data_IF_333433397726
#
_entry.id   IF_333433397726
#
_cell.length_a   1.000
_cell.length_b   1.000
_cell.length_c   1.000
_cell.angle_alpha   90.00
_cell.angle_beta   90.00
_cell.angle_gamma   90.00
#
_symmetry.space_group_name_H-M   'P 1'
#
loop_
_entity.id
_entity.type
_entity.pdbx_description
1 polymer ?
#
# COMPACT_ATOMS: atom_id res chain seq x y z
N UNK A 1 14.51 11.88 -8.50
CA UNK A 1 13.53 11.35 -7.41
C UNK A 1 11.98 11.52 -8.32
N UNK A 2 10.99 11.09 -8.56
CA UNK A 2 10.29 10.74 -8.95
C UNK A 2 9.26 11.81 -8.30
N UNK A 3 8.32 12.77 -9.20
CA UNK A 3 7.74 13.69 -8.50
C UNK A 3 6.21 12.72 -7.54
N UNK A 4 6.50 13.03 -6.56
CA UNK A 4 5.53 12.19 -5.55
C UNK A 4 4.11 12.70 -5.99
N UNK A 5 3.93 11.95 -6.18
CA UNK A 5 2.39 12.35 -7.26
C UNK A 5 1.09 12.08 -5.86
N UNK A 6 0.30 12.94 -5.75
CA UNK A 6 -1.25 12.59 -5.39
C UNK A 6 -2.21 13.33 -6.01
N UNK A 7 -3.05 12.38 -6.41
CA UNK A 7 -4.56 12.67 -6.98
C UNK A 7 -5.27 14.57 -6.68
N UNK A 8 -5.50 14.63 -7.82
CA UNK A 8 -6.24 16.34 -7.71
C UNK A 8 -7.52 15.95 -8.79
N UNK A 9 -8.93 15.90 -8.29
CA UNK A 9 -9.74 16.12 -8.94
C UNK A 9 -10.04 14.86 -9.97
N UNK A 10 -9.96 13.52 -9.21
CA UNK A 10 -10.05 12.10 -9.81
C UNK A 10 -11.48 12.26 -10.94
N UNK A 11 -11.25 11.96 -11.54
CA UNK A 11 -12.04 11.50 -13.02
C UNK A 11 -12.28 10.32 -13.31
N UNK A 12 -11.52 9.45 -13.13
CA UNK A 12 -11.40 7.99 -13.29
C UNK A 12 -10.45 7.58 -12.82
N UNK A 13 -10.47 6.24 -12.04
CA UNK A 13 -9.70 4.59 -11.86
C UNK A 13 -10.08 3.65 -12.39
N UNK A 14 -9.16 2.46 -13.29
CA UNK A 14 -9.51 1.38 -13.75
C UNK A 14 -8.44 0.34 -13.07
N UNK A 15 -8.94 -1.04 -12.73
CA UNK A 15 -7.80 -2.13 -11.92
C UNK A 15 -7.18 -2.19 -13.34
N UNK A 16 -6.22 -2.70 -13.73
CA UNK A 16 -5.56 -2.81 -15.06
C UNK A 16 -4.55 -4.07 -14.60
N UNK A 17 -4.24 -4.59 -15.90
CA UNK A 17 -2.95 -5.52 -15.94
C UNK A 17 -1.41 -4.96 -15.79
N UNK A 18 -0.58 -5.21 -15.49
CA UNK A 18 0.68 -4.16 -15.56
C UNK A 18 0.78 -3.80 -16.89
N UNK A 19 1.12 -2.46 -17.26
CA UNK A 19 1.50 -1.64 -18.24
C UNK A 19 3.23 -2.25 -19.35
N UNK A 20 2.40 -2.40 -20.41
CA UNK A 20 3.15 -2.85 -21.30
C UNK A 20 4.64 -2.66 -21.75
N UNK A 21 5.00 -1.66 -21.10
CA UNK A 21 6.14 -0.54 -20.98
C UNK A 21 6.96 -0.84 -20.06
N UNK A 22 6.71 -1.59 -19.32
CA UNK A 22 7.73 -1.82 -17.97
C UNK A 22 8.29 -2.49 -18.50
N UNK A 23 9.81 -2.54 -18.59
CA UNK A 23 11.06 -2.95 -18.94
C UNK A 23 11.52 -3.18 -17.42
N UNK A 24 12.49 -4.69 -17.63
CA UNK A 24 13.41 -4.98 -16.33
C UNK A 24 13.95 -4.19 -16.19
N UNK A 25 14.19 -3.35 -15.14
CA UNK A 25 15.33 -2.26 -14.62
C UNK A 25 16.47 -3.06 -13.73
N UNK A 26 17.91 -2.72 -14.09
CA UNK A 26 18.67 -3.40 -12.97
C UNK A 26 18.44 -3.04 -11.60
N UNK A 27 18.41 -4.03 -11.00
CA UNK A 27 18.33 -4.29 -9.48
C UNK A 27 19.65 -4.50 -8.45
N UNK A 28 19.72 -3.42 -7.93
CA UNK A 28 20.94 -3.54 -6.59
C UNK A 28 20.17 -3.97 -5.65
N UNK A 29 21.45 -4.57 -4.84
CA UNK A 29 21.39 -5.75 -3.22
C UNK A 29 20.48 -5.19 -2.62
N UNK A 30 20.36 -3.50 -2.77
CA UNK A 30 19.74 -2.93 -1.37
C UNK A 30 18.23 -3.23 -1.98
N UNK A 31 17.56 -2.77 -3.33
CA UNK A 31 16.36 -3.01 -3.91
C UNK A 31 15.94 -5.03 -4.37
N UNK A 32 16.95 -6.02 -4.10
CA UNK A 32 16.87 -7.22 -3.68
C UNK A 32 16.81 -7.60 -2.28
N UNK A 33 16.74 -6.73 -1.57
CA UNK A 33 16.24 -7.00 0.40
C UNK A 33 15.31 -6.41 0.30
N UNK A 34 14.55 -5.64 -0.47
CA UNK A 34 13.50 -4.52 -0.55
C UNK A 34 12.70 -5.71 -0.93
N UNK A 35 12.61 -6.39 -2.13
CA UNK A 35 11.87 -7.16 -2.43
C UNK A 35 11.80 -8.63 -2.23
N UNK A 36 12.78 -8.75 -1.59
CA UNK A 36 12.55 -10.13 -0.54
C UNK A 36 11.74 -9.95 0.73
N UNK A 37 11.84 -8.63 1.77
CA UNK A 37 10.94 -8.41 2.99
C UNK A 37 9.65 -8.38 2.55
N UNK A 38 9.42 -7.58 1.23
CA UNK A 38 8.06 -7.70 0.36
C UNK A 38 7.47 -9.10 0.23
N UNK A 39 7.90 -9.68 -0.20
CA UNK A 39 7.62 -11.50 -0.76
C UNK A 39 7.52 -12.17 1.15
N UNK A 40 8.18 -11.81 1.73
CA UNK A 40 8.31 -12.37 3.11
C UNK A 40 6.86 -11.67 4.14
N UNK A 41 6.77 -10.45 3.79
CA UNK A 41 5.14 -10.01 4.07
C UNK A 41 4.06 -10.48 3.34
N UNK A 42 4.02 -10.24 1.59
CA UNK A 42 2.89 -11.14 1.50
C UNK A 42 2.54 -12.67 1.38
N UNK A 43 3.41 -13.35 1.90
CA UNK A 43 3.31 -14.73 2.86
C UNK A 43 2.97 -14.65 3.63
N UNK A 44 2.87 -13.96 4.53
CA UNK A 44 2.54 -13.55 5.98
C UNK A 44 1.17 -13.30 6.19
N UNK A 45 1.05 -12.19 5.21
CA UNK A 45 -0.56 -12.02 5.29
C UNK A 45 -1.40 -12.74 4.97
N UNK A 46 -1.01 -13.78 3.17
CA UNK A 46 -1.56 -14.72 3.07
C UNK A 46 -2.31 -15.90 4.15
N UNK A 47 -1.21 -15.69 5.17
CA UNK A 47 -1.75 -16.80 6.00
C UNK A 47 -2.74 -16.49 7.21
N UNK A 48 -2.72 -15.03 8.10
CA UNK A 48 -2.96 -14.07 8.28
C UNK A 48 -4.66 -14.16 8.16
N UNK A 49 -4.71 -13.73 6.59
CA UNK A 49 -5.97 -13.07 6.06
C UNK A 49 -6.63 -14.15 4.76
N UNK A 50 -6.68 -15.45 5.46
CA UNK A 50 -7.55 -16.46 4.45
C UNK A 50 -8.98 -16.51 3.85
N UNK A 51 -9.15 -15.43 4.75
CA UNK A 51 -10.66 -15.24 4.57
C UNK A 51 -11.14 -14.01 3.93
N UNK A 52 -10.22 -12.88 3.37
CA UNK A 52 -10.09 -12.21 2.37
C UNK A 52 -9.29 -12.18 1.26
N UNK A 53 -9.92 -11.30 0.53
CA UNK A 53 -9.03 -11.37 -1.29
C UNK A 53 -8.29 -10.11 -1.09
N UNK A 54 -6.97 -10.78 -1.45
CA UNK A 54 -5.73 -10.23 -0.75
C UNK A 54 -4.85 -9.67 -2.55
N UNK A 55 -5.26 -8.56 -3.03
CA UNK A 55 -4.70 -8.46 -4.19
C UNK A 55 -3.01 -7.55 -3.72
N UNK A 56 -2.17 -8.23 -4.47
CA UNK A 56 -0.81 -8.14 -4.73
C UNK A 56 -0.64 -7.74 -5.82
N UNK A 57 0.23 -6.32 -5.93
CA UNK A 57 1.04 -5.64 -6.45
C UNK A 57 -0.07 -5.68 -7.60
N UNK A 58 -1.34 -4.89 -7.56
CA UNK A 58 -2.43 -4.39 -8.48
C UNK A 58 -2.19 -3.55 -8.77
N UNK A 59 -2.47 -3.38 -10.34
CA UNK A 59 -2.32 -1.65 -11.26
C UNK A 59 -3.55 -1.11 -11.43
N UNK A 60 -3.69 0.26 -11.26
CA UNK A 60 -4.57 1.08 -11.57
C UNK A 60 -3.66 2.11 -12.75
N UNK A 61 -4.54 2.33 -13.70
CA UNK A 61 -5.19 3.25 -14.74
C UNK A 61 -5.91 4.21 -13.70
N UNK A 62 -5.56 5.67 -14.00
CA UNK A 62 -6.27 6.57 -13.78
C UNK A 62 -5.93 8.17 -14.11
N UNK A 63 -7.10 8.95 -14.09
CA UNK A 63 -7.16 10.06 -14.96
C UNK A 63 -7.66 11.35 -13.88
N UNK A 64 -6.68 12.11 -13.75
CA UNK A 64 -6.59 13.58 -12.59
C UNK A 64 -6.57 14.66 -13.65
N UNK A 65 -6.92 15.77 -12.98
CA UNK A 65 -7.02 16.86 -13.85
C UNK A 65 -5.23 17.42 -14.01
N UNK A 66 -4.55 16.49 -13.58
CA UNK A 66 -3.18 16.45 -13.78
C UNK A 66 -3.08 15.46 -14.95
N UNK A 67 -3.79 14.62 -15.80
CA UNK A 67 -3.84 13.93 -16.95
C UNK A 67 -3.66 12.45 -16.74
N UNK A 68 -3.39 11.60 -17.35
CA UNK A 68 -3.57 9.88 -17.24
C UNK A 68 -1.79 9.82 -16.05
N UNK A 69 -2.09 8.59 -15.19
CA UNK A 69 -1.61 7.99 -13.86
C UNK A 69 -1.11 6.68 -13.87
N UNK A 70 -0.27 6.08 -13.74
CA UNK A 70 -0.55 4.67 -13.05
C UNK A 70 0.29 4.78 -11.88
N UNK A 71 -0.39 3.52 -11.07
CA UNK A 71 -0.41 3.29 -9.08
C UNK A 71 -0.14 1.67 -9.26
N UNK A 72 0.70 1.67 -8.43
CA UNK A 72 0.95 -0.29 -7.82
C UNK A 72 0.94 0.30 -6.67
N UNK A 73 -0.28 -0.01 -5.81
CA UNK A 73 0.31 -0.52 -3.84
C UNK A 73 0.72 -1.93 -4.05
N UNK A 74 1.23 -1.89 -2.38
CA UNK A 74 2.02 -2.99 -2.33
C UNK A 74 0.90 -4.53 -2.32
N UNK A 75 -0.13 -4.03 -1.07
CA UNK A 75 -0.92 -5.25 -1.40
C UNK A 75 -2.47 -4.47 -1.02
N UNK A 76 -3.63 -5.23 -1.01
CA UNK A 76 -4.75 -4.33 -0.77
C UNK A 76 -5.60 -5.88 -0.47
N UNK A 77 -6.25 -5.13 0.87
CA UNK A 77 -7.17 -6.53 1.75
C UNK A 77 -8.29 -6.18 1.38
N UNK A 78 -9.33 -6.66 1.07
CA UNK A 78 -10.59 -6.63 1.01
C UNK A 78 -11.37 -7.85 1.69
N UNK A 79 -12.36 -7.58 2.55
CA UNK A 79 -12.95 -8.09 3.69
C UNK A 79 -14.17 -7.47 3.08
N UNK A 80 -15.60 -8.14 3.45
CA UNK A 80 -16.79 -7.84 3.38
C UNK A 80 -17.47 -6.39 3.80
N UNK A 81 -16.75 -6.17 4.86
CA UNK A 81 -16.84 -4.50 5.71
C UNK A 81 -15.94 -3.78 6.03
N UNK A 82 -14.97 -3.97 5.16
CA UNK A 82 -13.30 -2.75 4.73
C UNK A 82 -12.22 -3.22 3.95
N UNK A 83 -11.47 -2.27 3.74
CA UNK A 83 -10.31 -2.70 3.03
C UNK A 83 -9.06 -2.12 3.64
N UNK A 84 -7.96 -2.65 3.37
CA UNK A 84 -6.79 -2.38 3.89
C UNK A 84 -5.62 -1.87 2.74
N UNK A 85 -5.03 -1.15 2.76
CA UNK A 85 -4.02 -0.23 1.72
C UNK A 85 -3.07 -0.53 2.04
N UNK A 86 -2.03 -1.52 1.81
CA UNK A 86 -0.33 -1.82 2.59
C UNK A 86 0.49 -1.13 1.76
N UNK A 87 1.46 -0.88 2.54
CA UNK A 87 2.40 -0.58 1.69
C UNK A 87 3.62 -0.59 2.26
N UNK A 88 5.01 -1.73 2.03
CA UNK A 88 5.76 -2.39 2.41
C UNK A 88 7.00 -1.74 2.28
N UNK A 89 7.85 -1.63 3.63
CA UNK A 89 9.34 -0.90 3.58
C UNK A 89 10.22 -1.73 4.27
N UNK A 90 11.65 -1.44 3.63
CA UNK A 90 12.45 -2.53 4.83
C UNK A 90 12.48 -1.28 5.66
N UNK A 91 12.49 -0.22 5.29
CA UNK A 91 12.81 1.23 6.64
C UNK A 91 11.85 1.94 6.48
N UNK A 92 11.12 2.21 7.96
CA UNK A 92 10.21 3.43 8.08
C UNK A 92 10.23 4.25 7.32
N UNK A 93 9.10 4.99 6.80
CA UNK A 93 9.00 6.49 5.96
C UNK A 93 7.75 6.73 6.05
N UNK A 94 8.22 8.33 6.49
CA UNK A 94 7.07 9.12 6.70
C UNK A 94 6.05 9.66 5.78
N UNK A 95 6.53 9.48 4.66
CA UNK A 95 5.87 9.70 3.65
C UNK A 95 4.82 8.97 3.23
N UNK A 96 5.28 7.53 3.79
CA UNK A 96 3.92 6.43 3.38
C UNK A 96 2.66 7.13 3.39
N UNK A 97 2.46 7.43 4.29
CA UNK A 97 1.13 7.68 5.19
C UNK A 97 0.58 8.57 3.90
N UNK A 98 1.17 9.76 3.67
CA UNK A 98 0.34 10.75 2.41
C UNK A 98 0.20 10.00 1.36
N UNK A 99 1.24 9.33 0.60
CA UNK A 99 1.18 8.24 -0.57
C UNK A 99 -0.21 7.43 -0.46
N UNK A 100 -0.56 6.81 0.81
CA UNK A 100 -1.46 5.90 1.05
C UNK A 100 -2.84 6.67 1.20
N UNK A 101 -3.07 7.81 1.83
CA UNK A 101 -3.79 8.63 1.80
C UNK A 101 -4.24 9.59 0.92
N UNK A 102 -3.50 10.01 0.01
CA UNK A 102 -3.48 11.00 -1.19
C UNK A 102 -3.39 10.58 -2.77
N UNK A 103 -2.74 8.85 -2.53
CA UNK A 103 -2.64 8.42 -4.34
C UNK A 103 -3.54 7.30 -3.90
N UNK A 104 -3.59 6.10 -3.14
CA UNK A 104 -3.93 4.83 -3.11
C UNK A 104 -5.16 4.91 -2.96
N UNK A 105 -5.64 5.85 -1.31
CA UNK A 105 -6.86 5.83 -0.84
C UNK A 105 -7.96 6.74 -2.16
N UNK A 106 -7.79 7.53 -2.73
CA UNK A 106 -8.96 7.95 -3.55
C UNK A 106 -9.24 7.08 -4.57
N UNK A 107 -8.09 6.06 -5.23
CA UNK A 107 -7.92 5.28 -6.26
C UNK A 107 -9.17 3.79 -5.74
N UNK A 108 -8.90 3.37 -4.71
CA UNK A 108 -9.26 2.46 -3.94
C UNK A 108 -10.83 3.40 -3.52
N UNK A 109 -11.12 4.42 -3.52
CA UNK A 109 -12.32 5.19 -2.91
C UNK A 109 -13.27 4.98 -4.18
N UNK A 110 -12.38 5.14 -5.77
CA UNK A 110 -13.27 4.99 -6.88
C UNK A 110 -13.66 3.48 -7.27
N UNK A 111 -12.83 2.57 -7.00
CA UNK A 111 -12.91 1.10 -7.14
C UNK A 111 -14.18 0.42 -6.34
N UNK A 112 -13.93 0.47 -5.11
CA UNK A 112 -14.98 0.35 -3.85
C UNK A 112 -15.53 1.64 -2.75
N UNK A 113 -16.33 2.27 -3.55
CA UNK A 113 -17.29 3.01 -2.62
C UNK A 113 -17.52 3.12 -1.42
N UNK A 114 -18.00 1.72 -1.40
CA UNK A 114 -19.14 1.49 0.01
C UNK A 114 -18.00 0.47 0.88
N UNK A 115 -16.84 0.40 0.68
CA UNK A 115 -15.76 0.08 1.88
C UNK A 115 -15.08 1.18 2.33
N UNK A 116 -14.95 1.32 4.14
CA UNK A 116 -14.49 2.10 4.89
C UNK A 116 -12.82 1.40 4.56
N UNK A 117 -11.63 2.41 4.71
CA UNK A 117 -10.51 1.82 4.33
C UNK A 117 -9.46 2.61 5.46
N UNK A 118 -9.04 1.18 5.34
CA UNK A 118 -7.68 1.39 6.67
C UNK A 118 -6.36 1.51 5.69
N UNK A 119 -5.07 2.32 6.38
CA UNK A 119 -4.19 1.97 5.77
C UNK A 119 -2.58 1.52 6.38
N UNK A 120 -1.86 1.20 5.83
CA UNK A 120 -0.75 0.77 6.86
C UNK A 120 0.37 0.48 6.12
N UNK A 121 1.15 0.88 6.79
CA UNK A 121 3.02 0.71 6.56
C UNK A 121 3.54 -0.04 7.49
N UNK A 122 4.22 -1.78 6.12
CA UNK A 122 4.78 -2.41 7.24
C UNK A 122 6.27 -2.31 7.24
N UNK A 123 6.85 -2.03 8.20
CA UNK A 123 8.15 -1.70 8.25
C UNK A 123 9.60 -3.00 9.26
N UNK A 124 10.42 -3.41 8.63
CA UNK A 124 11.43 -3.85 9.15
C UNK A 124 12.54 -3.27 10.21
N UNK A 125 13.15 -2.17 9.84
CA UNK A 125 13.73 -1.72 10.14
C UNK A 125 13.13 0.17 10.50
N UNK A 126 13.75 0.80 11.64
CA UNK A 126 13.11 1.84 12.44
C UNK A 126 14.38 2.90 12.03
N UNK A 127 14.23 4.34 11.82
CA UNK A 127 14.95 5.41 11.60
C UNK A 127 15.35 5.98 13.57
N UNK A 128 16.26 6.62 13.53
CA UNK A 128 16.79 6.82 14.73
C UNK A 128 15.89 7.94 15.63
N UNK A 129 15.31 8.54 14.38
CA UNK A 129 14.37 9.37 14.39
C UNK A 129 13.12 9.29 14.07
N UNK A 130 12.23 8.23 13.83
CA UNK A 130 10.97 7.17 14.17
C UNK A 130 10.17 7.96 14.99
N UNK A 131 9.19 9.01 14.80
CA UNK A 131 8.18 9.64 15.91
C UNK A 131 7.19 8.36 16.50
N UNK A 132 7.27 7.26 15.74
CA UNK A 132 6.15 6.38 15.96
C UNK A 132 6.11 5.57 17.07
N UNK A 133 4.98 6.31 18.19
CA UNK A 133 4.71 5.65 19.80
C UNK A 133 4.48 4.07 19.87
N UNK A 134 3.16 4.22 19.02
CA UNK A 134 2.40 3.18 18.90
C UNK A 134 2.45 2.04 17.73
N UNK A 135 3.25 0.38 18.00
CA UNK A 135 2.98 -0.20 16.97
C UNK A 135 1.97 -1.11 16.64
N UNK A 136 1.82 -1.59 15.79
CA UNK A 136 0.66 -2.46 15.22
C UNK A 136 0.90 -4.27 14.94
N UNK A 137 -0.20 -5.09 15.15
CA UNK A 137 0.44 -6.13 14.60
C UNK A 137 0.24 -6.29 13.54
N UNK A 138 0.35 -7.33 12.38
CA UNK A 138 0.32 -7.17 11.26
C UNK A 138 -1.69 -8.21 11.30
N UNK A 139 -1.50 -9.42 12.02
CA UNK A 139 -2.96 -9.57 12.65
C UNK A 139 -3.79 -8.83 12.86
N UNK A 140 -3.99 -7.50 13.57
CA UNK A 140 -4.68 -7.03 13.84
C UNK A 140 -5.25 -5.81 12.91
N UNK A 141 -4.66 -5.67 11.74
CA UNK A 141 -4.92 -4.65 10.73
C UNK A 141 -6.58 -4.41 10.35
N UNK A 142 -7.25 -5.33 10.35
CA UNK A 142 -9.06 -5.12 10.34
C UNK A 142 -9.71 -4.84 12.22
N UNK A 143 -8.77 -4.67 12.86
CA UNK A 143 -9.66 -4.45 14.23
C UNK A 143 -10.09 -2.79 14.09
N UNK A 144 -11.62 -2.94 13.55
CA UNK A 144 -12.02 -1.42 14.02
C UNK A 144 -11.62 -0.98 14.96
N UNK A 145 -11.30 -0.87 16.09
CA UNK A 145 -11.10 0.11 17.11
C UNK A 145 -9.72 0.86 16.69
N UNK A 146 -8.96 -0.35 15.84
CA UNK A 146 -8.08 0.44 15.15
C UNK A 146 -8.36 1.88 14.57
N UNK A 147 -6.67 2.89 14.70
CA UNK A 147 -6.59 4.40 13.73
C UNK A 147 -6.73 3.73 12.15
N UNK A 148 -7.30 5.06 11.09
CA UNK A 148 -7.12 4.94 10.06
C UNK A 148 -6.46 4.74 9.17
N UNK A 149 -4.96 4.88 10.14
CA UNK A 149 -3.55 4.46 9.65
C UNK A 149 -2.79 3.94 10.83
N UNK A 150 -2.43 2.89 10.42
CA UNK A 150 -1.53 2.46 11.14
C UNK A 150 0.13 1.74 10.97
N UNK A 151 0.81 1.96 11.64
CA UNK A 151 2.26 1.80 11.99
C UNK A 151 2.62 0.29 12.03
N UNK A 152 3.26 -0.61 11.58
CA UNK A 152 3.18 -1.97 11.31
C UNK A 152 4.84 -2.71 11.30
N UNK A 153 5.69 -2.72 12.84
CA UNK A 153 7.08 -3.41 12.60
C UNK A 153 6.72 -4.49 12.46
N UNK A 154 7.60 -5.27 11.92
CA UNK A 154 7.77 -6.94 11.75
C UNK A 154 9.38 -7.23 11.83
N UNK A 155 9.71 -8.23 12.69
CA UNK A 155 10.97 -8.65 12.39
C UNK A 155 11.25 -9.90 11.75
#
# INVERSE_FOLDING_TARGET
>A
MGRRRSIRGLQQALLIEPPSFLSNSYRSPAMLQGIRFEKKIKKHIDTCYQDAEILKGQWFQFEDIRGRGFAQPDIILLSPESLIIVEVKLTWRPEVERKLRRLYGPLCSEIWPDLPQKHAQVCKGLRDNCPVENWFDIEDMFNPENPSYVDVHFL
#
